data_IF_271998842121
#
_entry.id   IF_271998842121
#
_cell.length_a   1.000
_cell.length_b   1.000
_cell.length_c   1.000
_cell.angle_alpha   90.00
_cell.angle_beta   90.00
_cell.angle_gamma   90.00
#
_symmetry.space_group_name_H-M   'P 1'
#
loop_
_entity.id
_entity.type
_entity.pdbx_description
1 polymer ?
#
# COMPACT_ATOMS: atom_id res chain seq x y z
N UNK A 1 21.07 -24.05 -11.53
CA UNK A 1 20.02 -23.01 -12.37
C UNK A 1 18.91 -23.08 -12.03
N UNK A 2 18.15 -22.21 -10.70
CA UNK A 2 16.78 -22.13 -10.48
C UNK A 2 16.49 -20.93 -11.32
N UNK A 3 15.43 -21.09 -12.19
CA UNK A 3 14.63 -20.27 -12.69
C UNK A 3 14.08 -19.12 -11.97
N UNK A 4 14.16 -17.84 -12.26
CA UNK A 4 13.14 -17.00 -11.50
C UNK A 4 11.58 -17.41 -11.89
N UNK A 5 10.51 -17.86 -10.77
CA UNK A 5 9.54 -18.01 -11.07
C UNK A 5 8.62 -16.88 -11.66
N UNK A 6 9.22 -16.72 -12.99
CA UNK A 6 8.20 -15.88 -13.87
C UNK A 6 6.34 -16.21 -13.79
N UNK A 7 6.04 -15.97 -12.23
CA UNK A 7 4.47 -16.07 -12.26
C UNK A 7 3.75 -15.15 -11.53
N UNK A 8 3.84 -14.13 -10.81
CA UNK A 8 3.12 -13.19 -9.95
C UNK A 8 3.29 -11.93 -10.65
N UNK A 9 2.34 -11.60 -11.74
CA UNK A 9 1.14 -10.65 -11.90
C UNK A 9 1.21 -9.85 -11.04
N UNK A 10 2.08 -8.56 -10.29
CA UNK A 10 1.89 -7.67 -9.29
C UNK A 10 1.53 -6.66 -10.02
N UNK A 11 0.03 -5.73 -9.51
CA UNK A 11 -0.15 -4.59 -10.10
C UNK A 11 0.83 -3.35 -9.11
N UNK A 12 1.54 -2.50 -9.99
CA UNK A 12 2.47 -1.80 -9.10
C UNK A 12 2.25 -0.12 -9.63
N UNK A 13 1.97 0.22 -8.85
CA UNK A 13 2.07 1.85 -9.03
C UNK A 13 3.43 2.65 -9.59
N UNK A 14 3.11 3.26 -10.69
CA UNK A 14 4.05 3.84 -11.42
C UNK A 14 4.48 4.83 -10.85
N UNK A 15 5.76 4.88 -10.34
CA UNK A 15 6.64 5.69 -9.41
C UNK A 15 6.30 7.20 -10.33
N UNK A 16 6.96 7.30 -11.68
CA UNK A 16 6.00 8.23 -12.87
C UNK A 16 4.92 9.49 -12.00
N UNK A 17 3.92 8.44 -11.92
CA UNK A 17 2.68 9.32 -11.32
C UNK A 17 2.93 9.85 -10.35
N UNK A 18 3.40 9.23 -8.92
CA UNK A 18 3.25 9.07 -7.79
C UNK A 18 3.98 10.61 -7.73
N UNK A 19 5.61 10.96 -8.54
CA UNK A 19 6.66 11.80 -8.91
C UNK A 19 5.49 13.34 -9.36
N UNK A 20 4.90 13.04 -9.97
CA UNK A 20 3.84 13.85 -10.99
C UNK A 20 2.76 14.69 -10.14
N UNK A 21 2.05 13.54 -9.53
CA UNK A 21 0.85 13.86 -8.72
C UNK A 21 1.82 15.02 -7.44
N UNK A 22 2.91 14.70 -6.98
CA UNK A 22 3.59 16.27 -5.65
C UNK A 22 3.85 16.87 -6.54
N UNK A 23 4.23 16.99 -7.73
CA UNK A 23 5.05 18.08 -8.43
C UNK A 23 3.61 19.13 -9.11
N UNK A 24 2.55 18.51 -9.20
CA UNK A 24 1.26 19.09 -9.99
C UNK A 24 0.86 19.88 -8.60
N UNK A 25 0.68 19.56 -7.23
CA UNK A 25 -0.32 19.54 -6.57
C UNK A 25 0.97 20.58 -5.80
N UNK A 26 2.18 20.75 -6.01
CA UNK A 26 3.27 21.62 -5.01
C UNK A 26 3.73 21.63 -3.82
N UNK A 27 3.27 19.92 -3.25
CA UNK A 27 4.07 19.33 -1.98
C UNK A 27 5.21 19.35 -1.68
N UNK A 28 6.39 19.27 -2.71
CA UNK A 28 7.84 19.80 -2.18
C UNK A 28 8.02 18.50 -3.10
N UNK A 29 9.34 18.11 -2.89
CA UNK A 29 10.52 17.06 -3.36
C UNK A 29 10.63 15.79 -2.55
N UNK A 30 9.78 14.77 -3.43
CA UNK A 30 10.17 13.26 -2.88
C UNK A 30 11.44 12.79 -2.41
N UNK A 31 12.48 13.21 -3.75
CA UNK A 31 13.79 12.34 -3.34
C UNK A 31 14.25 13.49 -2.02
N UNK A 32 14.30 14.63 -1.79
CA UNK A 32 14.79 15.25 -0.06
C UNK A 32 13.94 14.77 1.12
N UNK A 33 12.62 14.43 0.84
CA UNK A 33 11.53 14.16 1.78
C UNK A 33 10.88 14.89 2.35
N UNK A 34 11.03 16.38 1.53
CA UNK A 34 10.61 17.95 2.32
C UNK A 34 9.60 18.11 1.67
N UNK A 35 8.94 18.83 2.57
CA UNK A 35 7.24 19.26 2.30
C UNK A 35 7.72 21.17 2.30
N UNK A 36 7.01 21.19 1.02
CA UNK A 36 7.03 22.93 0.50
C UNK A 36 5.58 23.55 1.19
N UNK A 37 5.52 24.94 1.93
CA UNK A 37 4.21 25.20 2.17
C UNK A 37 3.52 25.79 1.39
N UNK A 38 2.43 25.70 0.94
CA UNK A 38 1.56 25.82 0.15
C UNK A 38 0.69 27.46 0.46
N UNK A 39 1.23 28.34 -0.28
CA UNK A 39 0.49 29.95 0.25
C UNK A 39 -0.56 30.00 -0.22
N UNK A 40 -1.23 29.81 -1.18
CA UNK A 40 -3.09 29.10 -1.32
C UNK A 40 -3.61 29.13 -0.30
N UNK A 41 -3.27 28.61 0.78
CA UNK A 41 -3.88 28.07 1.90
C UNK A 41 -3.86 29.19 3.48
N UNK A 42 -2.54 29.89 3.06
CA UNK A 42 -2.59 30.99 4.26
C UNK A 42 -3.52 31.75 4.71
N UNK A 43 -4.48 32.03 3.57
CA UNK A 43 -5.71 32.65 4.21
C UNK A 43 -7.31 31.52 4.10
N UNK A 44 -6.85 30.56 4.37
CA UNK A 44 -7.71 29.80 4.25
C UNK A 44 -7.90 28.66 6.02
N UNK A 45 -9.77 29.01 6.11
CA UNK A 45 -9.35 27.95 7.57
C UNK A 45 -8.58 26.60 7.62
N UNK A 46 -8.05 26.55 8.72
CA UNK A 46 -7.26 25.42 9.19
C UNK A 46 -8.11 23.53 8.36
N UNK A 47 -9.45 23.72 9.00
CA UNK A 47 -10.38 22.98 8.80
C UNK A 47 -10.42 22.78 7.37
N UNK A 48 -10.58 23.81 6.27
CA UNK A 48 -10.64 23.83 4.92
C UNK A 48 -9.38 23.43 4.67
N UNK A 49 -8.45 23.45 5.17
CA UNK A 49 -6.75 22.88 4.49
C UNK A 49 -6.73 21.98 4.89
N UNK A 50 -6.84 21.20 5.52
CA UNK A 50 -7.30 20.43 6.09
C UNK A 50 -8.09 19.11 4.96
N UNK A 51 -9.35 19.68 4.79
CA UNK A 51 -10.22 18.70 4.11
C UNK A 51 -9.56 18.62 2.70
N UNK A 52 -8.87 20.01 2.18
CA UNK A 52 -7.97 19.81 0.76
C UNK A 52 -7.15 18.69 0.82
N UNK A 53 -6.05 18.49 1.46
CA UNK A 53 -5.43 17.56 1.60
C UNK A 53 -5.83 16.05 1.82
N UNK A 54 -6.89 16.00 2.25
CA UNK A 54 -7.41 14.68 3.13
C UNK A 54 -8.24 14.61 1.47
N UNK A 55 -8.73 15.52 0.67
CA UNK A 55 -9.47 14.93 -0.50
C UNK A 55 -8.69 14.77 -1.40
N UNK A 56 -7.65 15.42 -1.58
CA UNK A 56 -6.52 15.43 -2.68
C UNK A 56 -5.26 14.10 -2.41
N UNK A 57 -5.50 13.91 -0.94
CA UNK A 57 -4.66 12.21 -1.17
C UNK A 57 -4.63 10.99 -0.63
N UNK A 58 -6.40 11.27 -0.54
CA UNK A 58 -7.95 10.31 -0.52
C UNK A 58 -7.67 9.68 -2.25
N UNK A 59 -7.82 10.70 -3.04
CA UNK A 59 -8.45 10.78 -3.92
C UNK A 59 -7.24 9.91 -4.55
N UNK A 60 -5.95 10.08 -4.57
CA UNK A 60 -5.35 9.36 -5.73
C UNK A 60 -4.97 8.02 -4.82
N UNK A 61 -4.63 7.84 -3.75
CA UNK A 61 -4.45 6.31 -2.60
C UNK A 61 -5.77 5.48 -3.06
N UNK A 62 -7.24 6.20 -3.24
CA UNK A 62 -8.22 5.39 -4.10
C UNK A 62 -8.28 4.60 -5.38
N UNK A 63 -7.78 5.29 -5.70
CA UNK A 63 -7.58 5.27 -7.33
C UNK A 63 -6.71 4.23 -7.73
N UNK A 64 -5.58 4.28 -6.66
CA UNK A 64 -4.63 3.12 -6.89
C UNK A 64 -4.72 2.05 -5.83
N UNK A 65 -6.10 1.89 -5.29
CA UNK A 65 -6.02 0.80 -4.47
C UNK A 65 -6.79 -0.54 -4.51
N UNK A 66 -6.03 -0.74 -6.18
CA UNK A 66 -6.14 -2.39 -6.46
C UNK A 66 -4.35 -2.45 -6.59
N UNK A 67 -3.64 -1.65 -6.66
CA UNK A 67 -1.92 -2.00 -6.52
C UNK A 67 -1.36 -2.81 -5.60
N UNK A 68 -0.67 -3.89 -5.63
CA UNK A 68 -0.23 -4.44 -4.73
C UNK A 68 0.57 -3.97 -3.69
N UNK A 69 1.37 -2.91 -4.22
CA UNK A 69 2.44 -2.27 -3.88
C UNK A 69 2.22 -0.53 -3.61
N UNK A 70 1.05 -0.40 -3.22
CA UNK A 70 0.43 0.57 -2.78
C UNK A 70 0.96 1.33 -1.44
N UNK A 71 1.13 0.52 -0.55
CA UNK A 71 1.68 1.10 0.75
C UNK A 71 3.13 1.29 1.01
N UNK A 72 4.02 0.83 0.15
CA UNK A 72 5.36 0.96 0.10
C UNK A 72 5.86 2.19 -1.05
N UNK A 73 4.78 2.36 -2.03
CA UNK A 73 4.51 3.39 -3.26
C UNK A 73 4.19 5.27 -2.68
N UNK A 74 3.50 4.81 -1.83
CA UNK A 74 2.97 5.64 -1.23
C UNK A 74 3.63 6.25 0.09
N UNK A 75 4.10 5.37 0.59
CA UNK A 75 4.48 5.68 1.95
C UNK A 75 4.89 7.24 2.07
N UNK A 76 6.03 7.36 1.19
CA UNK A 76 7.11 8.03 0.97
C UNK A 76 6.34 9.94 0.24
N UNK A 77 4.95 9.14 -0.45
CA UNK A 77 4.31 10.33 -0.58
C UNK A 77 3.95 11.03 0.59
N UNK A 78 3.08 9.99 1.14
CA UNK A 78 1.96 10.65 2.52
C UNK A 78 3.42 11.44 3.78
N UNK A 79 4.51 11.26 3.69
CA UNK A 79 5.40 11.70 4.09
C UNK A 79 5.50 12.90 4.39
N UNK A 80 5.67 13.58 2.68
CA UNK A 80 5.83 14.50 2.21
C UNK A 80 4.55 15.71 2.17
N UNK A 81 3.38 15.16 1.59
CA UNK A 81 1.92 15.72 2.00
C UNK A 81 1.71 15.81 3.49
N UNK A 82 2.05 15.58 4.37
CA UNK A 82 2.29 15.45 5.74
C UNK A 82 3.36 16.71 6.21
N UNK A 83 4.32 16.84 5.94
CA UNK A 83 5.55 17.52 6.23
C UNK A 83 4.77 19.05 5.47
N UNK A 84 4.21 18.86 4.24
CA UNK A 84 3.66 20.10 3.74
C UNK A 84 2.60 20.98 4.40
N UNK A 85 1.57 20.19 4.58
CA UNK A 85 0.29 20.34 5.37
C UNK A 85 0.94 20.93 6.83
N UNK A 86 1.99 20.09 7.75
CA UNK A 86 1.91 21.39 8.79
C UNK A 86 2.72 22.36 8.40
N UNK A 87 3.73 22.16 7.37
CA UNK A 87 4.57 23.44 7.32
C UNK A 87 3.40 24.53 7.15
N UNK A 88 2.29 24.37 6.10
CA UNK A 88 1.49 25.34 5.70
C UNK A 88 0.89 25.94 7.19
N UNK A 89 0.20 25.28 7.93
CA UNK A 89 -0.19 25.58 8.85
C UNK A 89 0.63 26.07 9.95
N UNK A 90 2.25 25.75 9.90
CA UNK A 90 3.27 26.90 10.94
C UNK A 90 3.16 28.26 10.20
N UNK A 91 3.40 27.99 9.41
CA UNK A 91 3.38 29.52 8.64
C UNK A 91 2.10 30.03 8.52
N UNK A 92 1.24 29.62 8.58
CA UNK A 92 0.01 30.56 9.23
C UNK A 92 -0.42 31.08 10.40
N UNK A 93 -0.43 30.48 10.96
CA UNK A 93 -0.38 30.64 12.76
C UNK A 93 0.96 31.57 12.71
N UNK A 94 2.21 31.20 12.27
CA UNK A 94 3.73 32.00 12.76
C UNK A 94 4.11 31.07 13.57
N UNK A 95 3.52 29.94 13.51
CA UNK A 95 4.58 28.61 14.92
C UNK A 95 5.49 28.23 14.77
N UNK A 96 6.01 27.45 15.09
CA UNK A 96 7.04 26.27 14.63
C UNK A 96 6.64 24.81 14.39
N UNK A 97 6.83 24.18 13.43
CA UNK A 97 6.49 22.97 12.78
C UNK A 97 6.03 21.90 14.23
N UNK A 98 6.86 21.63 15.30
CA UNK A 98 6.91 20.93 15.92
C UNK A 98 5.57 21.55 17.07
N UNK A 99 5.18 22.69 17.10
CA UNK A 99 4.29 23.26 18.23
C UNK A 99 2.80 22.91 17.11
N UNK A 100 2.85 23.15 15.89
CA UNK A 100 1.92 22.63 15.04
C UNK A 100 1.66 21.11 14.68
N UNK A 101 2.66 20.55 14.56
CA UNK A 101 2.42 18.87 15.12
C UNK A 101 1.75 18.54 16.63
N UNK A 102 2.04 19.28 17.93
CA UNK A 102 1.81 18.64 19.06
C UNK A 102 0.40 19.85 19.00
N UNK A 103 -0.03 20.26 18.92
CA UNK A 103 -1.58 21.02 18.43
C UNK A 103 -2.05 19.97 18.01
N UNK A 104 -2.09 19.26 16.95
CA UNK A 104 -2.65 18.75 15.94
C UNK A 104 -2.81 17.03 16.99
N UNK A 105 -1.71 16.59 17.54
CA UNK A 105 -1.88 15.34 18.05
C UNK A 105 -3.23 15.06 19.18
N UNK A 106 -3.62 14.36 18.92
CA UNK A 106 -4.85 13.89 20.11
C UNK A 106 -4.19 12.33 20.97
N UNK A 107 -3.01 11.70 20.47
CA UNK A 107 -3.04 10.77 20.68
C UNK A 107 -2.94 9.71 20.44
N UNK A 108 -3.67 9.38 19.00
CA UNK A 108 -4.17 8.33 17.76
C UNK A 108 -3.69 8.75 16.68
N UNK A 109 -4.41 9.62 16.34
CA UNK A 109 -4.38 10.62 15.28
C UNK A 109 -4.42 12.16 15.47
N UNK A 110 -3.53 12.65 14.62
CA UNK A 110 -3.89 14.07 13.81
C UNK A 110 -5.35 14.64 13.84
N UNK A 111 -5.67 16.04 14.50
CA UNK A 111 -7.17 15.98 14.42
C UNK A 111 -7.20 18.11 14.17
N UNK A 112 -8.11 18.56 13.18
CA UNK A 112 -8.57 19.71 13.83
C UNK A 112 -9.79 19.67 13.96
N UNK A 113 -9.81 20.73 15.28
CA UNK A 113 -11.21 20.91 15.91
C UNK A 113 -11.92 22.09 15.35
N UNK A 114 -12.91 22.63 15.22
CA UNK A 114 -13.32 23.86 14.89
C UNK A 114 -15.31 24.04 15.25
N UNK A 115 -15.70 25.09 15.69
CA UNK A 115 -16.99 25.30 15.95
C UNK A 115 -17.58 25.56 14.80
N UNK A 116 -18.30 24.55 14.33
CA UNK A 116 -19.45 25.23 13.42
C UNK A 116 -20.74 25.06 13.45
N UNK A 117 -21.35 26.45 13.60
CA UNK A 117 -22.75 26.26 14.06
C UNK A 117 -23.30 25.90 15.37
N UNK A 118 -22.02 26.44 16.55
CA UNK A 118 -22.41 25.80 18.18
C UNK A 118 -22.07 25.09 18.00
N UNK A 119 -21.27 24.12 17.67
CA UNK A 119 -20.99 22.33 17.73
C UNK A 119 -19.59 22.19 17.68
N UNK A 120 -18.92 21.57 17.80
CA UNK A 120 -17.84 21.07 18.09
C UNK A 120 -17.56 20.22 17.00
N UNK A 121 -16.99 20.56 15.74
CA UNK A 121 -16.92 19.37 14.57
C UNK A 121 -15.00 19.02 14.52
N UNK A 122 -14.69 17.67 15.11
CA UNK A 122 -13.27 17.88 14.39
C UNK A 122 -13.21 16.82 13.75
N UNK A 123 -12.34 17.16 12.59
CA UNK A 123 -11.99 16.40 11.16
C UNK A 123 -10.64 15.47 11.58
N UNK A 124 -10.28 14.25 11.36
CA UNK A 124 -9.27 13.25 11.15
C UNK A 124 -8.40 14.06 9.97
N UNK A 125 -7.16 13.76 10.33
CA UNK A 125 -6.47 13.86 8.96
C UNK A 125 -5.83 12.25 8.48
N UNK A 126 -6.39 12.20 6.88
CA UNK A 126 -6.41 11.03 6.35
C UNK A 126 -4.79 10.48 5.69
N UNK A 127 -4.81 9.37 6.06
CA UNK A 127 -3.59 9.21 6.52
C UNK A 127 -3.43 7.53 5.78
N UNK A 128 -2.45 6.89 5.05
CA UNK A 128 -2.77 5.55 4.33
C UNK A 128 -3.15 4.53 5.15
N UNK A 129 -2.84 4.43 6.58
CA UNK A 129 -3.52 3.74 7.65
C UNK A 129 -4.78 3.09 7.38
N UNK A 130 -5.68 4.21 6.85
CA UNK A 130 -6.80 4.36 6.97
C UNK A 130 -7.63 4.16 5.51
N UNK A 131 -6.78 3.58 4.64
CA UNK A 131 -7.33 3.25 3.40
C UNK A 131 -7.56 1.49 3.14
N UNK A 132 -9.05 1.57 3.31
CA UNK A 132 -9.64 0.28 2.97
C UNK A 132 -9.66 -0.26 1.92
N UNK A 133 -8.60 -1.42 1.49
CA UNK A 133 -8.82 -1.84 0.19
C UNK A 133 -10.05 -2.83 -0.09
N UNK A 134 -10.63 -2.62 -0.93
CA UNK A 134 -12.26 -3.46 -1.72
C UNK A 134 -11.50 -4.66 -2.25
N UNK A 135 -11.30 -5.68 -1.53
CA UNK A 135 -11.05 -6.96 -2.37
C UNK A 135 -12.22 -7.13 -2.94
N UNK A 136 -12.21 -7.10 -4.20
CA UNK A 136 -13.55 -7.54 -5.20
C UNK A 136 -12.79 -8.97 -4.71
N UNK A 137 -13.63 -10.09 -3.61
CA UNK A 137 -13.77 -11.34 -3.63
C UNK A 137 -14.66 -11.95 -4.83
N UNK A 138 -14.82 -12.27 -5.60
CA UNK A 138 -15.67 -12.99 -6.14
C UNK A 138 -15.56 -14.51 -5.84
N UNK A 139 -16.93 -15.45 -4.61
CA UNK A 139 -16.74 -16.39 -3.92
C UNK A 139 -16.67 -17.21 -4.89
N UNK A 140 -17.63 -17.27 -5.80
CA UNK A 140 -17.84 -17.92 -7.40
C UNK A 140 -16.57 -18.14 -8.20
N UNK A 141 -15.58 -17.03 -8.51
CA UNK A 141 -14.69 -17.09 -9.44
C UNK A 141 -13.36 -17.83 -8.30
N UNK A 142 -12.97 -16.94 -7.38
CA UNK A 142 -11.96 -17.12 -6.63
C UNK A 142 -12.14 -18.29 -5.17
N UNK A 143 -13.10 -18.97 -5.75
CA UNK A 143 -13.25 -20.62 -4.63
C UNK A 143 -12.30 -21.33 -5.44
N UNK A 144 -10.88 -21.58 -4.76
CA UNK A 144 -9.89 -22.82 -5.26
C UNK A 144 -10.75 -24.04 -4.84
N UNK A 145 -11.26 -24.72 -5.81
CA UNK A 145 -12.52 -25.35 -6.06
C UNK A 145 -11.15 -26.58 -4.77
N UNK A 146 -12.01 -27.47 -3.93
CA UNK A 146 -11.20 -28.66 -3.24
C UNK A 146 -10.09 -29.43 -4.27
N UNK A 147 -10.95 -29.30 -5.08
CA UNK A 147 -9.34 -30.45 -5.96
C UNK A 147 -8.20 -29.79 -6.97
N UNK A 148 -7.88 -28.58 -6.55
CA UNK A 148 -6.76 -27.45 -7.27
C UNK A 148 -5.83 -27.59 -5.72
N UNK A 149 -6.35 -27.69 -4.66
CA UNK A 149 -5.27 -27.69 -3.41
C UNK A 149 -4.55 -28.63 -3.99
N UNK A 150 -5.38 -30.30 -4.45
CA UNK A 150 -4.46 -31.47 -4.48
C UNK A 150 -3.45 -31.64 -5.83
N UNK A 151 -4.01 -30.78 -6.76
CA UNK A 151 -2.97 -30.93 -7.98
C UNK A 151 -1.87 -29.98 -7.81
N UNK A 152 -1.62 -29.18 -7.73
CA UNK A 152 -0.17 -28.23 -7.32
C UNK A 152 0.76 -29.11 -6.54
N UNK A 153 1.10 -30.67 -6.81
CA UNK A 153 2.23 -31.02 -6.21
C UNK A 153 3.48 -30.95 -7.07
N UNK A 154 4.76 -30.43 -6.74
CA UNK A 154 6.23 -30.53 -7.70
C UNK A 154 6.31 -31.87 -8.06
N UNK A 155 5.58 -32.89 -8.42
CA UNK A 155 5.82 -34.05 -8.72
C UNK A 155 4.89 -34.65 -9.47
N UNK A 156 3.70 -33.78 -10.17
CA UNK A 156 2.45 -34.36 -11.00
C UNK A 156 3.06 -35.05 -12.02
N UNK A 157 2.11 -36.45 -11.73
CA UNK A 157 2.29 -37.68 -12.81
C UNK A 157 2.02 -37.18 -14.12
N UNK A 158 1.33 -36.09 -14.66
CA UNK A 158 0.52 -35.91 -16.12
C UNK A 158 2.08 -35.00 -17.06
N UNK A 159 2.80 -34.35 -16.24
CA UNK A 159 3.93 -33.86 -16.59
C UNK A 159 5.13 -35.29 -16.69
N UNK A 160 5.34 -35.96 -15.89
CA UNK A 160 5.99 -37.07 -16.15
C UNK A 160 5.67 -38.25 -17.55
N UNK A 161 4.48 -38.78 -17.67
CA UNK A 161 3.89 -38.99 -18.58
C UNK A 161 3.85 -38.17 -20.21
N UNK A 162 3.53 -37.41 -20.18
CA UNK A 162 3.79 -36.34 -20.82
C UNK A 162 5.44 -35.91 -21.55
N UNK A 163 6.20 -36.24 -20.99
CA UNK A 163 7.80 -36.31 -21.35
C UNK A 163 8.14 -37.70 -22.34
N UNK A 164 8.84 -37.04 -23.40
CA UNK A 164 9.11 -38.07 -24.59
C UNK A 164 9.95 -38.97 -23.76
N UNK A 165 9.72 -40.44 -23.48
CA UNK A 165 10.37 -41.41 -23.30
C UNK A 165 12.03 -41.70 -23.39
N UNK A 166 12.94 -40.49 -22.83
CA UNK A 166 14.15 -40.70 -22.96
C UNK A 166 15.16 -40.53 -21.50
N UNK A 167 14.34 -41.17 -20.63
CA UNK A 167 14.94 -41.65 -19.10
C UNK A 167 14.32 -43.01 -18.82
N UNK A 168 14.93 -44.00 -19.91
CA UNK A 168 15.15 -45.38 -19.74
C UNK A 168 16.04 -46.10 -18.88
N UNK A 169 17.35 -45.29 -18.56
CA UNK A 169 18.85 -45.84 -18.26
C UNK A 169 19.14 -45.98 -17.25
N UNK A 170 18.73 -45.82 -16.33
CA UNK A 170 18.63 -45.73 -14.58
C UNK A 170 17.53 -46.30 -13.71
N UNK A 171 17.72 -47.38 -13.44
CA UNK A 171 17.57 -48.68 -12.53
C UNK A 171 17.35 -50.00 -13.22
N UNK A 172 18.61 -50.55 -12.92
CA UNK A 172 19.75 -50.95 -12.21
C UNK A 172 20.18 -51.33 -11.29
N UNK A 173 19.55 -51.80 -10.00
CA UNK A 173 20.36 -51.94 -9.19
C UNK A 173 19.74 -52.44 -7.74
N UNK A 174 19.50 -53.21 -7.26
CA UNK A 174 19.12 -54.39 -6.00
C UNK A 174 19.28 -54.19 -4.63
N UNK A 175 18.39 -54.67 -4.13
CA UNK A 175 18.41 -55.44 -2.59
C UNK A 175 18.00 -54.39 -1.53
N UNK A 176 16.78 -54.32 -1.04
CA UNK A 176 16.96 -54.33 0.31
C UNK A 176 16.94 -53.50 1.77
N UNK A 177 15.60 -53.82 2.64
CA UNK A 177 15.71 -53.34 3.87
C UNK A 177 14.53 -52.04 3.95
N UNK A 178 14.03 -50.99 5.21
CA UNK A 178 14.04 -51.80 6.32
C UNK A 178 12.30 -51.98 6.63
N UNK A 179 11.87 -52.79 7.22
CA UNK A 179 10.74 -53.11 7.65
C UNK A 179 10.43 -52.50 9.22
N UNK A 180 9.80 -51.43 9.73
CA UNK A 180 9.27 -51.29 10.66
C UNK A 180 7.71 -50.87 11.33
N UNK A 181 6.98 -51.91 11.64
CA UNK A 181 5.36 -51.82 11.93
C UNK A 181 5.61 -50.98 13.15
N UNK A 182 4.18 -50.78 13.46
CA UNK A 182 3.60 -49.78 14.72
C UNK A 182 2.01 -50.01 14.42
N UNK A 183 1.37 -50.49 15.64
CA UNK A 183 0.05 -51.06 15.52
C UNK A 183 -0.40 -49.82 15.55
#
# INVERSE_FOLDING_TARGET
MRRPTTGNVSLRVPRKEVTKFCKQHGYGDLAKKTGSPREQFLVTSDVATVLAYNSEFRGFANYHSLADDIKSALGLLELVVFRSLVKTLAMRHRTTRARTMARLWKGTDYEVSSVVRGKLRSIKLWRLKHLTRAYWTSPTIDNVTAGAWWVKRPNDLIDRLNAPNAKRAAMRGDHSRCIISAA
#
